data_IF_248385576790
#
_entry.id   IF_248385576790
#
_cell.length_a   1.000
_cell.length_b   1.000
_cell.length_c   1.000
_cell.angle_alpha   90.00
_cell.angle_beta   90.00
_cell.angle_gamma   90.00
#
_symmetry.space_group_name_H-M   'P 1'
#
loop_
_entity.id
_entity.type
_entity.pdbx_description
1 polymer ?
#
# COMPACT_ATOMS: atom_id res chain seq x y z
N UNK A 1 2.05 -0.39 35.09
CA UNK A 1 0.99 -0.72 34.83
C UNK A 1 0.32 0.77 34.45
N UNK A 2 1.24 1.88 35.75
CA UNK A 2 0.39 3.36 35.34
C UNK A 2 1.08 4.14 34.17
N UNK A 3 2.44 3.96 34.11
CA UNK A 3 3.30 4.45 32.79
C UNK A 3 2.48 4.21 31.34
N UNK A 4 1.98 2.77 31.41
CA UNK A 4 0.79 2.25 30.18
C UNK A 4 -0.15 2.96 30.32
N UNK A 5 -1.13 3.18 31.15
CA UNK A 5 -2.29 4.04 31.06
C UNK A 5 -2.39 5.27 30.60
N UNK A 6 -1.32 5.85 31.64
CA UNK A 6 -0.72 7.28 30.89
C UNK A 6 -0.39 7.51 29.58
N UNK A 7 0.25 6.53 28.79
CA UNK A 7 0.87 6.49 27.27
C UNK A 7 -0.57 5.92 26.65
N UNK A 8 -1.22 5.08 26.64
CA UNK A 8 -2.77 5.13 25.77
C UNK A 8 -3.29 6.09 25.15
N UNK A 9 -3.79 7.08 25.90
CA UNK A 9 -4.29 8.40 24.83
C UNK A 9 -3.82 8.76 23.78
N UNK A 10 -2.30 8.81 24.13
CA UNK A 10 -1.31 9.20 23.04
C UNK A 10 -1.17 8.27 21.65
N UNK A 11 -1.29 6.93 22.04
CA UNK A 11 -1.20 5.66 21.57
C UNK A 11 -2.55 5.51 20.90
N UNK A 12 -3.31 5.86 20.94
CA UNK A 12 -4.96 6.14 20.06
C UNK A 12 -4.95 7.15 19.54
N UNK A 13 -4.49 8.40 19.86
CA UNK A 13 -4.71 9.51 18.90
C UNK A 13 -3.68 9.20 17.73
N UNK A 14 -2.34 8.76 18.34
CA UNK A 14 -1.65 8.70 16.70
C UNK A 14 -1.88 7.41 16.39
N UNK A 15 -2.88 7.01 16.41
CA UNK A 15 -3.55 5.70 15.35
C UNK A 15 -4.36 6.30 14.66
N UNK A 16 -5.57 7.01 15.23
CA UNK A 16 -6.55 7.44 15.04
C UNK A 16 -5.80 8.74 13.72
N UNK A 17 -4.79 9.77 14.01
CA UNK A 17 -3.97 10.31 12.71
C UNK A 17 -3.49 9.81 11.40
N UNK A 18 -2.93 8.41 12.08
CA UNK A 18 -2.21 8.17 11.47
C UNK A 18 -3.41 7.19 9.64
N UNK A 19 -4.58 6.96 10.83
CA UNK A 19 -5.34 6.44 10.32
C UNK A 19 -5.73 7.63 8.84
N UNK A 20 -5.73 8.55 9.56
CA UNK A 20 -6.74 9.61 8.64
C UNK A 20 -5.43 10.36 7.77
N UNK A 21 -4.28 9.86 7.54
CA UNK A 21 -3.30 10.55 7.27
C UNK A 21 -2.81 9.86 6.40
N UNK A 22 -3.05 8.38 6.58
CA UNK A 22 -3.30 7.49 5.22
C UNK A 22 -4.63 7.30 4.32
N UNK A 23 -5.61 7.38 5.02
CA UNK A 23 -6.91 7.89 4.51
C UNK A 23 -6.63 9.16 2.89
N UNK A 24 -5.67 9.96 3.15
CA UNK A 24 -6.05 10.99 2.44
C UNK A 24 -5.47 10.25 0.69
N UNK A 25 -6.99 10.29 -0.10
CA UNK A 25 -6.64 10.12 -1.51
C UNK A 25 -6.30 10.36 -2.60
N UNK A 26 -4.93 10.21 -2.36
CA UNK A 26 -4.28 11.21 -3.59
C UNK A 26 -4.34 10.77 -4.85
N UNK A 27 -4.62 10.03 -5.10
CA UNK A 27 -4.95 8.73 -6.61
C UNK A 27 -6.03 9.39 -7.01
N UNK A 28 -7.21 9.30 -6.30
CA UNK A 28 -8.76 9.93 -6.68
C UNK A 28 -8.58 10.83 -6.90
N UNK A 29 -8.13 12.06 -6.19
CA UNK A 29 -8.34 13.46 -6.55
C UNK A 29 -7.22 13.59 -7.53
N UNK A 30 -6.21 13.12 -8.02
CA UNK A 30 -5.37 13.26 -9.60
C UNK A 30 -5.82 13.13 -10.28
N UNK A 31 -6.64 11.89 -10.35
CA UNK A 31 -7.81 11.13 -11.16
C UNK A 31 -8.44 11.64 -12.02
N UNK A 32 -9.62 12.56 -10.86
CA UNK A 32 -10.77 13.51 -11.01
C UNK A 32 -9.96 14.62 -11.85
N UNK A 33 -9.19 15.23 -11.61
CA UNK A 33 -8.95 16.58 -12.19
C UNK A 33 -8.62 16.31 -13.43
N UNK A 34 -8.28 15.02 -13.71
CA UNK A 34 -8.02 14.67 -15.34
C UNK A 34 -9.57 13.56 -16.31
N UNK A 35 -10.54 14.19 -15.33
CA UNK A 35 -12.06 13.21 -15.41
C UNK A 35 -11.58 12.16 -15.59
N UNK A 36 -10.91 11.38 -14.79
CA UNK A 36 -10.83 9.95 -14.43
C UNK A 36 -11.39 9.19 -13.02
N UNK A 37 -12.39 8.44 -13.49
CA UNK A 37 -12.67 7.65 -12.05
C UNK A 37 -11.46 6.43 -11.70
N UNK A 38 -10.52 6.62 -11.15
CA UNK A 38 -9.81 5.36 -10.95
C UNK A 38 -10.20 4.28 -10.38
N UNK A 39 -10.85 4.00 -9.61
CA UNK A 39 -11.96 2.84 -9.61
C UNK A 39 -12.43 2.27 -10.58
N UNK A 40 -12.68 2.71 -11.70
CA UNK A 40 -13.28 2.12 -13.19
C UNK A 40 -12.52 2.02 -13.83
N UNK A 41 -10.67 2.31 -13.45
CA UNK A 41 -10.14 1.90 -15.11
C UNK A 41 -8.78 1.16 -14.18
N UNK A 42 -8.18 0.47 -15.35
CA UNK A 42 -7.21 -0.58 -15.18
C UNK A 42 -7.16 -1.40 -13.90
N UNK A 43 -6.56 -1.23 -12.92
CA UNK A 43 -6.70 -2.41 -11.61
C UNK A 43 -7.66 -1.85 -11.03
N UNK A 44 -8.68 -1.21 -11.25
CA UNK A 44 -9.50 -0.16 -10.13
C UNK A 44 -9.25 0.01 -8.77
N UNK A 45 -7.80 0.11 -8.54
CA UNK A 45 -6.89 0.35 -7.28
C UNK A 45 -6.38 1.68 -7.76
N UNK A 46 -6.55 2.81 -6.40
CA UNK A 46 -6.03 4.04 -6.35
C UNK A 46 -4.90 4.16 -6.18
N UNK A 47 -3.87 3.13 -6.37
CA UNK A 47 -2.46 2.50 -6.58
C UNK A 47 -1.34 4.02 -7.80
N UNK A 48 -0.44 3.78 -7.37
CA UNK A 48 0.96 5.30 -8.40
C UNK A 48 0.45 4.14 -9.50
N UNK A 49 0.48 2.78 -9.81
CA UNK A 49 0.75 2.07 -10.81
C UNK A 49 -0.52 2.40 -11.38
N UNK A 50 -1.09 2.34 -11.06
CA UNK A 50 -2.76 2.38 -12.00
C UNK A 50 -2.78 3.91 -12.79
N UNK A 51 -2.59 5.08 -11.44
CA UNK A 51 -2.32 6.13 -12.19
C UNK A 51 -1.48 6.28 -12.91
N UNK A 52 -0.44 5.75 -12.98
CA UNK A 52 1.06 6.40 -14.13
C UNK A 52 0.00 5.43 -15.83
N UNK A 53 -0.53 4.38 -15.44
CA UNK A 53 -0.95 3.56 -16.53
C UNK A 53 -2.31 4.53 -17.11
N UNK A 54 -3.51 4.87 -16.41
CA UNK A 54 -4.44 5.37 -17.01
C UNK A 54 -4.07 6.68 -17.12
N UNK A 55 -3.54 7.73 -16.20
CA UNK A 55 -3.70 8.92 -16.20
C UNK A 55 -2.34 9.63 -16.70
N UNK A 56 -1.26 9.67 -16.20
CA UNK A 56 -0.08 9.84 -16.70
C UNK A 56 0.95 9.23 -15.76
N UNK A 57 2.50 9.76 -16.35
CA UNK A 57 4.00 9.57 -15.38
C UNK A 57 3.65 10.49 -14.33
N UNK A 58 3.40 11.93 -14.59
CA UNK A 58 3.66 12.77 -13.51
C UNK A 58 2.70 12.55 -12.45
N UNK A 59 1.31 11.89 -12.74
CA UNK A 59 0.13 11.98 -11.53
C UNK A 59 0.70 10.76 -10.89
N UNK A 60 0.98 9.55 -11.80
CA UNK A 60 1.78 8.37 -10.88
C UNK A 60 3.01 8.74 -9.87
N UNK A 61 3.53 9.75 -10.17
CA UNK A 61 4.91 9.64 -9.12
C UNK A 61 4.49 10.89 -7.95
N UNK A 62 3.72 11.54 -8.52
CA UNK A 62 3.15 12.37 -7.30
C UNK A 62 1.96 10.89 -6.43
N UNK A 63 1.53 10.35 -6.86
CA UNK A 63 0.78 8.95 -6.32
C UNK A 63 1.49 8.37 -5.45
N UNK A 64 2.70 7.73 -5.73
CA UNK A 64 3.80 7.16 -5.51
C UNK A 64 4.69 7.92 -3.82
N UNK A 65 4.65 9.27 -4.32
CA UNK A 65 5.79 9.93 -3.12
C UNK A 65 4.68 10.46 -2.09
N UNK A 66 3.21 10.78 -2.42
CA UNK A 66 2.73 10.90 -1.13
C UNK A 66 2.01 9.77 -0.88
N UNK A 67 2.28 8.66 -0.93
CA UNK A 67 1.91 6.77 -0.46
C UNK A 67 2.88 6.16 0.05
N UNK A 68 3.95 7.14 -0.10
CA UNK A 68 5.28 7.08 0.39
C UNK A 68 5.28 7.92 1.88
N UNK A 69 5.17 9.02 1.93
CA UNK A 69 5.44 10.39 2.59
C UNK A 69 4.01 9.61 3.71
N UNK A 70 2.63 9.47 3.38
CA UNK A 70 1.52 9.19 4.82
C UNK A 70 2.29 8.01 5.75
N UNK A 71 2.74 6.98 4.99
CA UNK A 71 3.27 5.50 5.74
C UNK A 71 4.57 6.42 6.65
N UNK A 72 5.57 7.08 6.06
CA UNK A 72 6.86 7.41 6.83
C UNK A 72 6.18 8.49 7.80
N UNK A 73 5.38 9.28 7.49
CA UNK A 73 4.74 10.28 8.51
C UNK A 73 3.82 9.58 9.34
N UNK A 74 3.59 8.66 9.38
CA UNK A 74 2.94 8.41 10.09
C UNK A 74 3.56 7.66 11.65
N UNK A 75 5.08 6.85 11.13
CA UNK A 75 5.51 6.57 12.23
C UNK A 75 6.08 7.81 12.73
N UNK A 76 7.10 8.95 11.70
CA UNK A 76 7.58 10.26 12.42
C UNK A 76 6.57 10.55 13.76
N UNK A 77 5.48 11.24 12.69
CA UNK A 77 4.67 11.68 13.84
C UNK A 77 4.35 11.00 15.09
N UNK A 78 3.86 9.56 15.39
CA UNK A 78 3.76 8.69 16.10
C UNK A 78 4.57 9.26 17.43
N UNK A 79 6.14 8.81 16.42
CA UNK A 79 7.48 8.88 17.63
C UNK A 79 7.93 10.56 17.92
N UNK A 80 7.95 11.27 17.19
CA UNK A 80 8.48 12.39 17.83
C UNK A 80 7.28 13.58 18.32
N UNK A 81 5.97 13.39 17.74
CA UNK A 81 5.05 14.15 18.42
C UNK A 81 4.24 13.18 19.31
N UNK A 82 3.91 12.28 19.53
CA UNK A 82 2.69 11.55 20.37
C UNK A 82 3.56 10.64 21.31
N UNK A 83 5.26 10.44 21.26
CA UNK A 83 5.99 9.73 21.69
C UNK A 83 5.68 7.98 22.43
N UNK A 84 5.34 7.57 21.13
CA UNK A 84 4.91 6.32 20.89
C UNK A 84 6.37 5.42 20.48
N UNK A 85 6.48 4.71 21.87
CA UNK A 85 7.81 4.05 21.55
C UNK A 85 7.68 2.29 20.88
N UNK A 86 9.27 1.98 20.50
CA UNK A 86 8.65 0.35 19.95
C UNK A 86 8.43 -0.34 20.79
N UNK A 87 7.49 -1.37 20.51
CA UNK A 87 7.17 -1.66 19.30
C UNK A 87 6.01 -1.46 18.59
N UNK A 88 5.47 -0.30 19.56
CA UNK A 88 3.86 0.45 19.55
C UNK A 88 4.15 1.17 18.32
N UNK A 89 4.92 1.91 17.94
CA UNK A 89 5.00 2.18 16.62
C UNK A 89 4.55 1.51 15.12
N UNK A 90 3.85 0.25 15.30
CA UNK A 90 3.70 -0.93 14.38
C UNK A 90 2.04 -0.43 14.26
N UNK A 91 1.08 -0.27 15.02
CA UNK A 91 0.12 0.20 15.55
C UNK A 91 -0.32 1.30 14.78
N UNK A 92 0.27 3.00 14.45
CA UNK A 92 -0.10 4.29 13.52
C UNK A 92 0.31 3.62 12.34
N UNK A 93 1.45 3.00 11.85
CA UNK A 93 1.78 2.27 10.90
C UNK A 93 1.11 1.60 10.06
N UNK A 94 0.61 0.30 10.74
CA UNK A 94 -1.17 -0.14 10.64
C UNK A 94 -1.75 0.70 10.30
N UNK A 95 -2.12 1.37 10.86
CA UNK A 95 -3.52 2.37 10.99
C UNK A 95 -3.30 3.43 9.54
N UNK A 96 -2.22 3.77 9.01
CA UNK A 96 -1.87 4.64 7.74
C UNK A 96 -2.28 3.33 6.54
N UNK A 97 -1.85 2.29 6.88
CA UNK A 97 -2.30 1.04 5.82
C UNK A 97 -3.60 0.89 5.63
N UNK A 98 -4.50 0.89 6.99
CA UNK A 98 -5.98 0.64 6.72
C UNK A 98 -6.36 2.12 6.36
N UNK A 99 -6.27 3.01 6.74
CA UNK A 99 -6.85 4.26 6.14
C UNK A 99 -6.55 4.29 4.29
N UNK A 100 -5.16 3.67 3.77
CA UNK A 100 -4.99 3.64 2.54
C UNK A 100 -5.74 2.48 1.82
N UNK A 101 -6.05 1.27 2.64
CA UNK A 101 -6.90 0.80 1.78
C UNK A 101 -8.37 0.70 1.66
N UNK A 102 -9.06 1.31 2.77
CA UNK A 102 -10.36 1.69 2.78
C UNK A 102 -10.81 3.19 3.85
N UNK A 103 -10.18 4.06 2.85
CA UNK A 103 -10.18 5.73 3.13
C UNK A 103 -11.56 5.98 3.01
N UNK A 104 -12.32 6.82 4.52
CA UNK A 104 -13.16 7.19 4.85
C UNK A 104 -13.43 8.53 3.35
N UNK A 105 -13.04 9.20 2.77
CA UNK A 105 -12.58 9.80 2.26
C UNK A 105 -12.93 9.38 0.63
N UNK A 106 -12.78 8.59 -0.05
CA UNK A 106 -12.97 7.37 -1.20
C UNK A 106 -14.21 6.78 -1.02
N UNK A 107 -15.04 6.65 -0.19
CA UNK A 107 -16.30 5.55 -0.04
C UNK A 107 -15.70 4.21 0.78
N UNK A 108 -14.69 4.00 1.11
CA UNK A 108 -14.16 2.74 1.75
C UNK A 108 -13.57 1.89 0.52
N UNK A 109 -12.82 2.65 -0.38
CA UNK A 109 -12.04 2.02 -1.88
C UNK A 109 -10.42 2.70 -1.08
N UNK A 110 -9.48 2.13 -1.86
CA UNK A 110 -8.17 2.48 -1.67
C UNK A 110 -7.53 1.99 -2.35
N UNK A 111 -6.34 1.78 -2.53
CA UNK A 111 -4.46 1.16 -2.86
C UNK A 111 -4.49 0.12 -2.28
N UNK A 112 -3.30 -0.82 -2.39
CA UNK A 112 -3.13 -1.82 -2.63
C UNK A 112 -2.13 -1.92 -1.15
N UNK A 113 -1.47 -0.43 -0.41
CA UNK A 113 -0.56 -0.39 0.73
C UNK A 113 0.74 -0.87 0.77
N UNK A 114 1.31 -0.78 -1.36
CA UNK A 114 2.47 -1.63 -0.91
C UNK A 114 3.60 -0.29 -0.16
N UNK A 115 3.10 0.77 -1.32
CA UNK A 115 3.87 2.20 -0.94
C UNK A 115 4.43 2.56 0.18
N UNK A 116 2.82 2.60 0.99
CA UNK A 116 2.37 3.04 2.58
C UNK A 116 3.37 1.99 3.53
N UNK A 117 3.06 0.97 3.48
CA UNK A 117 4.36 -0.11 3.83
C UNK A 117 5.94 0.44 3.83
N UNK A 118 5.84 0.52 2.25
CA UNK A 118 7.40 0.97 2.05
C UNK A 118 7.91 2.21 2.75
N UNK A 119 7.35 3.39 3.01
CA UNK A 119 7.19 4.44 3.84
C UNK A 119 7.36 4.35 5.10
N UNK A 120 6.40 3.58 5.91
CA UNK A 120 6.78 3.29 7.07
C UNK A 120 7.97 2.61 7.33
N UNK A 121 8.52 1.34 6.35
CA UNK A 121 9.54 0.74 6.77
C UNK A 121 10.81 1.61 6.66
N UNK A 122 10.51 2.54 5.50
CA UNK A 122 11.87 3.72 5.27
C UNK A 122 11.80 4.60 6.96
N UNK A 123 10.74 4.93 7.39
CA UNK A 123 10.87 5.73 8.54
C UNK A 123 11.64 4.71 9.67
N UNK A 124 11.08 3.71 9.67
CA UNK A 124 11.42 2.86 10.95
C UNK A 124 13.02 2.46 10.81
N UNK A 125 13.55 2.16 9.34
CA UNK A 125 14.51 1.55 9.02
C UNK A 125 15.06 1.98 7.62
N UNK A 126 15.72 4.10 8.04
CA UNK A 126 16.21 4.60 6.74
C UNK A 126 16.83 3.96 5.49
N UNK A 127 18.59 3.87 6.26
CA UNK A 127 19.67 3.03 5.49
C UNK A 127 18.65 1.45 5.36
N UNK A 128 18.86 0.40 6.32
CA UNK A 128 18.36 -0.87 5.72
C UNK A 128 17.15 -0.79 5.35
N UNK A 129 15.63 -0.21 4.78
CA UNK A 129 14.76 -0.09 4.55
C UNK A 129 15.39 0.45 3.39
N UNK A 130 15.96 1.72 2.76
CA UNK A 130 16.10 1.77 1.59
C UNK A 130 16.62 0.72 1.04
N UNK A 131 18.21 0.32 1.24
CA UNK A 131 18.67 -0.99 0.46
C UNK A 131 17.54 -2.01 -0.12
N UNK A 132 16.91 -2.55 1.68
CA UNK A 132 15.99 -3.90 1.09
C UNK A 132 15.00 -3.21 0.15
N UNK A 133 14.37 -1.95 0.14
CA UNK A 133 13.08 -1.71 -1.20
C UNK A 133 13.84 -1.76 -2.45
N UNK A 134 15.14 -0.91 -2.27
CA UNK A 134 15.64 -0.96 -3.87
C UNK A 134 16.14 -2.41 -4.18
N UNK A 135 16.77 -3.37 -3.37
CA UNK A 135 16.71 -5.07 -3.87
C UNK A 135 15.24 -5.45 -4.45
N UNK A 136 14.27 -5.38 -4.03
CA UNK A 136 12.77 -5.88 -4.21
C UNK A 136 12.49 -4.91 -5.70
N UNK A 137 12.56 -4.02 -5.73
CA UNK A 137 12.03 -3.08 -7.01
C UNK A 137 13.17 -3.70 -7.91
N UNK A 138 14.72 -3.96 -7.63
CA UNK A 138 15.26 -4.78 -8.99
C UNK A 138 15.18 -6.24 -8.93
N UNK A 139 14.49 -6.86 -8.27
CA UNK A 139 14.32 -8.27 -8.39
C UNK A 139 12.95 -8.16 -8.94
N UNK A 140 11.57 -7.01 -9.00
CA UNK A 140 10.33 -7.12 -9.23
C UNK A 140 10.45 -6.72 -10.80
N UNK A 141 12.11 -5.44 -10.96
CA UNK A 141 11.91 -4.99 -12.45
C UNK A 141 12.73 -6.71 -13.49
N UNK A 142 13.72 -7.67 -12.76
CA UNK A 142 14.48 -8.39 -13.59
C UNK A 142 12.98 -9.73 -13.97
N UNK A 143 12.65 -9.40 -12.99
CA UNK A 143 11.21 -10.46 -13.10
C UNK A 143 10.29 -10.38 -13.56
N UNK A 144 9.83 -9.24 -14.62
CA UNK A 144 8.33 -8.35 -15.06
C UNK A 144 7.89 -9.88 -16.15
N UNK A 145 8.84 -10.70 -16.54
CA UNK A 145 8.29 -12.03 -17.05
C UNK A 145 7.43 -12.97 -16.23
N UNK A 146 7.98 -13.33 -15.64
CA UNK A 146 7.42 -13.88 -14.32
C UNK A 146 6.13 -13.97 -13.81
N UNK A 147 5.11 -14.75 -13.56
CA UNK A 147 4.10 -14.71 -13.00
C UNK A 147 4.48 -14.63 -11.28
N UNK A 148 3.54 -13.50 -10.76
CA UNK A 148 3.88 -12.78 -9.56
C UNK A 148 5.03 -12.16 -9.54
N UNK A 149 5.76 -11.44 -10.20
CA UNK A 149 6.45 -10.48 -10.09
C UNK A 149 6.52 -9.65 -9.25
N UNK A 150 5.90 -9.03 -8.72
CA UNK A 150 5.40 -7.91 -7.49
C UNK A 150 5.91 -8.65 -6.10
N UNK A 151 4.67 -10.25 -5.94
CA UNK A 151 5.08 -11.05 -4.82
C UNK A 151 6.90 -11.78 -4.61
N UNK A 152 7.51 -11.03 -5.84
CA UNK A 152 8.49 -12.02 -5.62
C UNK A 152 9.93 -10.66 -5.17
N UNK A 153 9.22 -9.27 -5.82
CA UNK A 153 10.03 -8.15 -5.31
C UNK A 153 9.27 -8.05 -3.61
N UNK A 154 8.36 -8.44 -3.45
CA UNK A 154 7.93 -8.07 -2.07
C UNK A 154 8.83 -8.73 -0.74
N UNK A 155 8.73 -10.44 -1.36
CA UNK A 155 9.33 -11.53 -0.46
C UNK A 155 11.06 -10.75 -0.58
N UNK A 156 11.61 -10.53 -1.07
CA UNK A 156 12.95 -9.98 -1.31
C UNK A 156 13.34 -9.19 -0.52
N UNK A 157 12.49 -7.73 -0.82
CA UNK A 157 12.36 -6.29 0.13
C UNK A 157 12.54 -7.44 2.13
N UNK A 158 11.72 -7.78 2.15
CA UNK A 158 11.47 -8.36 3.39
C UNK A 158 12.40 -9.08 3.66
N UNK A 159 13.05 -10.37 3.07
CA UNK A 159 14.09 -10.78 3.32
C UNK A 159 15.36 -10.45 3.10
N UNK A 160 15.46 -9.58 2.71
CA UNK A 160 16.52 -8.31 2.60
C UNK A 160 16.89 -7.94 4.23
N UNK A 161 15.77 -7.13 4.25
CA UNK A 161 15.34 -6.22 5.35
C UNK A 161 15.19 -7.10 6.66
N UNK A 162 15.44 -8.20 6.78
CA UNK A 162 15.32 -9.14 7.91
C UNK A 162 17.30 -9.47 7.87
N UNK A 163 17.50 -10.01 6.88
CA UNK A 163 18.84 -10.63 7.12
C UNK A 163 20.36 -9.33 7.48
N UNK A 164 19.80 -8.00 7.03
CA UNK A 164 19.98 -6.75 7.28
C UNK A 164 19.84 -6.28 8.54
N UNK A 165 19.27 -6.66 9.08
CA UNK A 165 18.65 -6.08 10.34
C UNK A 165 19.54 -7.00 11.72
N UNK A 166 19.27 -8.44 11.14
CA UNK A 166 20.08 -9.37 11.69
C UNK A 166 21.65 -9.78 12.09
N UNK A 167 22.11 -9.18 10.75
CA UNK A 167 23.43 -9.06 10.60
C UNK A 167 24.01 -7.71 11.64
N UNK A 168 23.16 -6.39 11.51
CA UNK A 168 23.29 -4.91 12.27
C UNK A 168 22.92 -5.58 13.51
N UNK A 169 22.75 -6.42 14.11
CA UNK A 169 22.44 -6.51 15.75
C UNK A 169 20.91 -5.23 16.12
N UNK A 170 20.16 -5.17 14.74
CA UNK A 170 18.89 -4.55 14.98
C UNK A 170 17.69 -4.81 15.90
N UNK A 171 17.06 -4.09 15.70
CA UNK A 171 15.49 -4.03 16.70
C UNK A 171 14.74 -4.97 15.67
N UNK A 172 14.60 -6.78 16.27
CA UNK A 172 14.18 -8.09 15.22
C UNK A 172 12.48 -7.69 15.71
N UNK A 173 12.15 -6.68 16.72
CA UNK A 173 10.56 -7.29 16.91
C UNK A 173 10.25 -6.01 15.58
N UNK A 174 10.34 -5.16 15.87
CA UNK A 174 10.46 -3.90 14.57
C UNK A 174 9.71 -5.05 13.39
N UNK A 175 11.09 -5.52 13.01
CA UNK A 175 11.47 -6.39 11.65
C UNK A 175 10.28 -7.69 11.69
N UNK A 176 10.28 -8.53 12.88
CA UNK A 176 8.68 -9.07 12.42
C UNK A 176 7.29 -8.09 12.55
N UNK A 177 7.45 -7.31 13.10
CA UNK A 177 6.22 -6.75 12.61
C UNK A 177 5.77 -5.97 11.59
N UNK A 178 6.70 -5.60 11.04
CA UNK A 178 6.91 -5.29 9.61
C UNK A 178 6.94 -6.44 8.43
N UNK A 179 7.20 -7.47 8.85
CA UNK A 179 6.69 -8.51 8.15
C UNK A 179 5.71 -9.13 8.82
N UNK A 180 4.82 -9.17 9.05
CA UNK A 180 3.34 -9.07 10.06
C UNK A 180 2.18 -7.80 8.87
N UNK A 181 2.67 -6.83 8.77
CA UNK A 181 2.31 -5.78 7.92
C UNK A 181 2.23 -6.06 6.28
N UNK A 182 3.50 -6.75 5.80
CA UNK A 182 4.12 -7.17 4.70
C UNK A 182 2.81 -8.32 4.47
N UNK A 183 3.07 -9.37 5.39
CA UNK A 183 1.85 -10.26 4.82
C UNK A 183 0.69 -9.63 4.66
N UNK A 184 -0.33 -8.46 5.46
CA UNK A 184 -1.56 -8.45 5.42
C UNK A 184 -1.86 -7.45 4.39
N UNK A 185 -0.56 -6.79 3.70
CA UNK A 185 -0.49 -6.29 2.56
C UNK A 185 -0.39 -7.14 1.76
N UNK A 186 0.63 -7.79 1.31
CA UNK A 186 -0.17 -8.96 0.35
C UNK A 186 -0.91 -9.74 0.19
N UNK A 187 -1.68 -10.03 1.70
CA UNK A 187 -3.13 -10.60 1.55
C UNK A 187 -3.95 -9.98 0.91
N UNK A 188 -4.25 -8.54 1.16
CA UNK A 188 -4.93 -7.51 0.55
C UNK A 188 -4.60 -7.35 -0.43
N UNK A 189 -3.56 -6.61 -1.41
CA UNK A 189 -3.06 -7.16 -2.98
C UNK A 189 -3.97 -8.10 -3.29
N UNK A 190 -3.30 -9.55 -3.27
CA UNK A 190 -3.70 -10.55 -3.56
C UNK A 190 -5.13 -11.03 -3.94
N UNK A 191 -5.89 -10.90 -2.99
CA UNK A 191 -6.94 -10.77 -2.42
C UNK A 191 -8.31 -9.96 -3.73
N UNK A 192 -7.06 -8.81 -4.14
CA UNK A 192 -7.89 -7.49 -4.79
C UNK A 192 -7.53 -7.90 -5.87
N UNK A 193 -6.56 -8.48 -6.79
CA UNK A 193 -6.56 -9.26 -7.71
C UNK A 193 -7.06 -10.72 -8.40
N UNK A 194 -7.52 -11.54 -7.46
CA UNK A 194 -7.99 -12.69 -7.73
C UNK A 194 -9.62 -12.60 -7.72
N UNK A 195 -10.21 -11.15 -7.01
CA UNK A 195 -11.91 -11.29 -7.53
C UNK A 195 -11.96 -10.02 -8.36
N UNK A 196 -11.16 -9.04 -9.01
CA UNK A 196 -10.73 -8.52 -10.06
C UNK A 196 -10.93 -9.43 -11.34
N UNK A 197 -9.76 -10.97 -11.72
CA UNK A 197 -9.57 -11.18 -12.97
C UNK A 197 -11.42 -12.21 -13.28
N UNK A 198 -12.28 -12.45 -11.70
CA UNK A 198 -13.00 -13.16 -11.85
C UNK A 198 -14.03 -12.20 -12.95
N UNK A 199 -14.33 -11.16 -12.15
CA UNK A 199 -15.23 -10.12 -12.49
C UNK A 199 -14.88 -9.69 -14.13
N UNK A 200 -13.84 -9.44 -14.47
CA UNK A 200 -13.15 -9.39 -16.14
C UNK A 200 -13.60 -10.73 -16.61
N UNK A 201 -13.23 -11.63 -16.31
CA UNK A 201 -13.63 -13.11 -16.98
C UNK A 201 -15.33 -13.33 -17.02
N UNK A 202 -16.47 -13.00 -16.24
CA UNK A 202 -17.68 -13.01 -16.43
C UNK A 202 -18.05 -11.86 -17.38
N UNK A 203 -17.69 -10.65 -17.48
CA UNK A 203 -17.92 -9.66 -18.59
C UNK A 203 -17.71 -9.80 -19.93
N UNK A 204 -16.66 -10.74 -19.97
CA UNK A 204 -16.29 -11.24 -20.92
C UNK A 204 -17.27 -12.75 -21.30
N UNK A 205 -17.41 -13.63 -20.76
CA UNK A 205 -18.27 -14.48 -20.84
C UNK A 205 -19.65 -13.73 -21.60
N UNK A 206 -20.19 -12.96 -20.69
CA UNK A 206 -21.20 -12.46 -21.41
C UNK A 206 -21.46 -11.67 -22.40
N UNK A 207 -20.37 -11.02 -22.86
CA UNK A 207 -20.62 -10.42 -23.49
C UNK A 207 -20.36 -11.35 -25.32
N UNK A 208 -20.14 -13.03 -24.79
CA UNK A 208 -19.55 -13.95 -26.11
C UNK A 208 -21.13 -15.00 -25.86
N UNK A 209 -21.83 -14.63 -25.32
CA UNK A 209 -22.92 -15.52 -24.32
C UNK A 209 -24.57 -14.65 -25.58
N UNK A 210 -24.32 -13.30 -25.34
CA UNK A 210 -25.45 -12.74 -26.17
C UNK A 210 -24.99 -13.08 -27.45
N UNK A 211 -26.38 -13.49 -28.25
CA UNK A 211 -25.92 -13.20 -29.41
C UNK A 211 -26.18 -11.75 -29.81
N UNK A 212 -25.28 -11.29 -30.88
CA UNK A 212 -25.67 -10.18 -31.88
C UNK A 212 -26.75 -10.34 -32.67
N UNK A 213 -27.82 -9.92 -32.20
CA UNK A 213 -29.37 -10.06 -32.80
C UNK A 213 -28.47 -9.22 -33.91
N UNK A 214 -28.88 -9.32 -35.10
CA UNK A 214 -28.54 -8.74 -36.51
C UNK A 214 -29.55 -8.70 -37.35
N UNK A 215 -30.21 -8.03 -36.44
CA UNK A 215 -31.52 -6.89 -37.10
C UNK A 215 -31.05 -5.75 -37.53
N UNK A 216 -30.19 -5.61 -37.90
CA UNK A 216 -29.93 -4.54 -38.93
C UNK A 216 -30.00 -5.14 -40.37
N UNK A 217 -31.55 -5.70 -41.02
CA UNK A 217 -31.73 -5.83 -42.54
C UNK A 217 -32.42 -4.30 -42.54
N UNK A 218 -31.94 -3.53 -43.56
CA UNK A 218 -32.65 -3.05 -44.72
C UNK A 218 -31.54 -2.20 -45.23
#
# INVERSE_FOLDING_TARGET
>A
MSELLESMPMLLASVAVSYILGAIPLADQLSKRHGIDIFSVGTGLAGSTNVRKTVGKLPGLMVLVGDIAKGSLAVIISREIFGVSDPWILLPAGAAILGHWASIFSGLRGGDGLATLGGATLALFPILGFISILIGMLIQLGGQKLPYSSLLGVVAAYGSLAALVIVNEGDRTLVIGIGGLAGLVLSWALRGHKRRRHESDWEQAEKTTVPQDQSNRH
#
